data_IF_473609348039
#
_entry.id   IF_473609348039
#
_cell.length_a   1.000
_cell.length_b   1.000
_cell.length_c   1.000
_cell.angle_alpha   90.00
_cell.angle_beta   90.00
_cell.angle_gamma   90.00
#
_symmetry.space_group_name_H-M   'P 1'
#
loop_
_entity.id
_entity.type
_entity.pdbx_description
1 polymer ?
#
# COMPACT_ATOMS: atom_id res chain seq x y z
N UNK A 1 -23.20 -77.08 38.62
CA UNK A 1 -21.75 -76.39 38.79
C UNK A 1 -21.47 -75.08 38.41
N UNK A 2 -21.15 -74.41 39.76
CA UNK A 2 -20.52 -74.38 40.43
C UNK A 2 -18.71 -73.64 39.73
N UNK A 3 -18.01 -72.62 40.74
CA UNK A 3 -18.22 -71.18 41.79
C UNK A 3 -17.52 -70.38 41.24
N UNK A 4 -17.59 -69.23 42.25
CA UNK A 4 -16.61 -68.27 43.15
C UNK A 4 -16.03 -67.71 41.36
N UNK A 5 -15.98 -66.45 42.03
CA UNK A 5 -16.00 -65.56 42.78
C UNK A 5 -15.41 -63.80 42.88
N UNK A 6 -15.45 -63.14 43.38
CA UNK A 6 -15.05 -61.80 43.58
C UNK A 6 -13.80 -61.40 44.41
N UNK A 7 -13.50 -60.59 44.45
CA UNK A 7 -13.63 -59.10 44.20
C UNK A 7 -12.74 -58.23 43.36
N UNK A 8 -12.66 -56.48 43.18
CA UNK A 8 -12.51 -55.61 44.48
C UNK A 8 -12.41 -54.23 44.44
N UNK A 9 -12.01 -53.28 44.82
CA UNK A 9 -12.25 -52.38 45.01
C UNK A 9 -10.92 -51.30 44.10
N UNK A 10 -11.19 -49.79 44.01
CA UNK A 10 -12.05 -48.53 44.60
C UNK A 10 -11.70 -47.47 44.33
N UNK A 11 -12.83 -46.55 43.54
CA UNK A 11 -13.14 -45.26 42.99
C UNK A 11 -13.62 -44.54 44.29
N UNK A 12 -12.61 -43.43 44.66
CA UNK A 12 -13.00 -42.13 45.42
C UNK A 12 -13.46 -41.21 44.67
N UNK A 13 -14.72 -40.63 44.68
CA UNK A 13 -15.35 -39.43 44.34
C UNK A 13 -15.24 -38.27 45.74
N UNK A 14 -14.68 -37.01 44.80
CA UNK A 14 -16.09 -35.89 45.46
C UNK A 14 -16.02 -34.59 45.03
N UNK A 15 -17.26 -34.05 45.42
CA UNK A 15 -17.98 -32.55 44.87
C UNK A 15 -17.17 -30.96 45.07
N UNK A 16 -17.76 -30.43 44.09
CA UNK A 16 -18.21 -28.87 44.85
C UNK A 16 -19.26 -28.51 45.72
N UNK A 17 -18.79 -27.71 46.94
CA UNK A 17 -19.71 -26.37 45.91
C UNK A 17 -19.38 -24.89 46.30
N UNK A 18 -19.82 -23.70 45.51
CA UNK A 18 -19.03 -22.30 46.30
C UNK A 18 -20.05 -21.62 47.68
N UNK A 19 -19.44 -20.56 48.21
CA UNK A 19 -20.20 -19.67 49.17
C UNK A 19 -20.10 -18.37 49.16
N UNK A 20 -20.05 -17.76 49.78
CA UNK A 20 -20.48 -15.59 49.77
C UNK A 20 -19.86 -14.76 50.67
N UNK A 21 -19.48 -14.27 50.04
CA UNK A 21 -19.60 -12.77 50.46
C UNK A 21 -18.97 -12.25 52.29
N UNK A 22 -18.09 -11.70 52.24
CA UNK A 22 -17.84 -10.52 53.54
C UNK A 22 -17.86 -9.46 52.96
N UNK A 23 -18.33 -7.72 53.82
CA UNK A 23 -17.64 -6.94 53.45
C UNK A 23 -16.62 -6.90 54.59
N UNK A 24 -15.76 -5.91 54.12
CA UNK A 24 -14.95 -4.77 55.09
C UNK A 24 -14.19 -3.95 54.42
N UNK A 25 -14.69 -2.37 54.87
CA UNK A 25 -13.94 -1.21 54.57
C UNK A 25 -12.90 -0.51 55.33
N UNK A 26 -11.84 -0.40 54.63
CA UNK A 26 -10.75 0.38 55.32
C UNK A 26 -9.70 1.47 54.67
N UNK A 27 -10.52 2.64 54.74
CA UNK A 27 -9.90 3.79 54.09
C UNK A 27 -8.40 4.31 54.27
N UNK A 28 -7.16 4.44 53.65
CA UNK A 28 -6.36 4.86 53.49
C UNK A 28 -6.22 5.92 53.03
N UNK A 29 -5.92 7.30 53.23
CA UNK A 29 -5.63 8.41 52.51
C UNK A 29 -4.06 9.01 53.35
N UNK A 30 -3.35 8.90 52.14
CA UNK A 30 -2.38 9.97 51.81
C UNK A 30 -1.57 9.61 50.74
N UNK A 31 -0.64 10.26 50.04
CA UNK A 31 -0.54 11.99 49.98
C UNK A 31 0.39 11.83 48.64
N UNK A 32 -0.03 13.48 48.08
CA UNK A 32 0.13 13.98 46.58
C UNK A 32 1.44 14.18 46.60
N UNK A 33 2.63 14.00 45.90
CA UNK A 33 3.15 15.12 44.95
C UNK A 33 3.28 14.57 43.78
N UNK A 34 3.28 15.61 42.46
CA UNK A 34 2.82 15.34 41.14
C UNK A 34 3.43 15.34 40.21
N UNK A 35 2.57 14.63 39.16
CA UNK A 35 3.37 14.89 37.80
C UNK A 35 1.11 15.95 37.22
N UNK A 36 1.40 17.05 37.13
CA UNK A 36 0.14 17.19 36.03
C UNK A 36 0.75 17.18 34.56
N UNK A 37 0.48 16.21 34.44
CA UNK A 37 0.41 15.68 32.94
C UNK A 37 -1.09 16.27 32.31
N UNK A 38 -0.36 17.46 32.31
CA UNK A 38 -1.47 18.30 31.30
C UNK A 38 -2.73 17.64 30.46
N UNK A 39 -3.66 17.64 30.74
CA UNK A 39 -4.91 17.29 30.24
C UNK A 39 -4.84 18.35 28.38
N UNK A 40 -4.33 17.37 27.64
CA UNK A 40 -4.44 17.50 26.10
C UNK A 40 -5.84 17.68 26.37
N UNK A 41 -6.58 19.18 26.54
CA UNK A 41 -7.77 19.03 25.94
C UNK A 41 -7.88 18.66 24.24
N UNK A 42 -8.87 17.50 24.41
CA UNK A 42 -8.95 16.49 23.37
C UNK A 42 -9.89 17.77 22.42
N UNK A 43 -9.15 18.86 21.97
CA UNK A 43 -9.97 19.24 20.56
C UNK A 43 -10.44 18.25 19.65
N UNK A 44 -11.82 18.21 19.27
CA UNK A 44 -12.07 17.05 18.54
C UNK A 44 -10.96 16.16 17.13
N UNK A 45 -11.01 15.42 17.13
CA UNK A 45 -9.74 14.75 16.24
C UNK A 45 -9.89 15.43 14.70
N UNK A 46 -9.33 16.40 14.82
CA UNK A 46 -8.86 16.99 13.56
C UNK A 46 -8.48 16.26 12.38
N UNK A 47 -9.31 15.25 11.85
CA UNK A 47 -8.55 14.33 11.37
C UNK A 47 -7.94 14.44 10.19
N UNK A 48 -6.98 14.36 9.35
CA UNK A 48 -5.76 14.34 8.20
C UNK A 48 -6.28 14.39 6.98
N UNK A 49 -6.80 15.80 6.19
CA UNK A 49 -7.26 15.74 5.16
C UNK A 49 -6.49 14.90 3.70
N UNK A 50 -6.56 13.58 2.96
CA UNK A 50 -6.35 12.97 2.03
C UNK A 50 -7.31 13.60 0.72
N UNK A 51 -6.76 14.19 -0.04
CA UNK A 51 -7.22 14.55 -0.93
C UNK A 51 -6.59 13.97 -2.82
N UNK A 52 -7.46 13.02 -3.34
CA UNK A 52 -7.40 11.55 -4.52
C UNK A 52 -7.85 12.72 -5.14
N UNK A 53 -7.34 12.77 -6.68
CA UNK A 53 -7.47 14.08 -8.21
C UNK A 53 -7.22 13.09 -9.01
N UNK A 54 -8.15 12.77 -10.18
CA UNK A 54 -7.91 12.07 -11.23
C UNK A 54 -7.23 13.12 -11.98
N UNK A 55 -6.46 12.65 -12.29
CA UNK A 55 -5.94 13.42 -13.51
C UNK A 55 -5.55 13.40 -15.06
N UNK A 56 -6.25 11.34 -14.84
CA UNK A 56 -6.38 10.88 -16.00
C UNK A 56 -7.49 11.08 -17.39
N UNK A 57 -7.80 10.36 -18.46
CA UNK A 57 -8.50 10.58 -19.56
C UNK A 57 -9.69 9.93 -19.28
N UNK A 58 -9.25 8.92 -18.39
CA UNK A 58 -10.32 7.52 -18.22
C UNK A 58 -10.65 7.94 -16.52
N UNK A 59 -12.05 6.92 -16.35
CA UNK A 59 -12.40 6.75 -14.80
C UNK A 59 -11.57 6.12 -13.99
N UNK A 60 -11.05 6.23 -12.97
CA UNK A 60 -10.28 5.00 -12.05
C UNK A 60 -11.12 5.02 -10.97
N UNK A 61 -10.25 4.31 -10.26
CA UNK A 61 -11.19 3.47 -8.78
C UNK A 61 -10.23 3.09 -7.07
N UNK A 62 -9.99 4.93 -7.00
CA UNK A 62 -9.38 5.08 -5.98
C UNK A 62 -9.32 3.78 -4.61
N UNK A 63 -8.37 3.41 -4.18
CA UNK A 63 -8.86 2.68 -3.02
C UNK A 63 -7.30 2.73 -1.93
N UNK A 64 -7.93 2.51 -0.63
CA UNK A 64 -6.98 2.62 0.42
C UNK A 64 -7.11 1.55 1.34
N UNK A 65 -6.06 1.42 1.61
CA UNK A 65 -5.87 -0.02 2.85
C UNK A 65 -5.35 0.97 4.30
N UNK A 66 -5.83 0.58 5.56
CA UNK A 66 -5.90 1.28 6.55
C UNK A 66 -4.64 0.21 7.41
N UNK A 67 -3.59 0.63 7.61
CA UNK A 67 -2.89 -0.55 8.62
C UNK A 67 -2.41 -0.21 10.13
N UNK A 68 -2.43 1.21 9.85
CA UNK A 68 -2.90 1.95 11.63
C UNK A 68 -3.27 3.13 11.92
N UNK A 69 -4.21 3.10 13.11
CA UNK A 69 -4.88 4.46 13.28
C UNK A 69 -5.92 4.38 12.51
N UNK A 70 -7.22 5.52 12.43
CA UNK A 70 -8.35 5.58 12.39
C UNK A 70 -8.37 5.54 10.71
N UNK A 71 -9.05 4.80 9.81
CA UNK A 71 -9.03 5.19 8.44
C UNK A 71 -9.93 5.79 7.79
N UNK A 72 -10.21 5.99 6.83
CA UNK A 72 -11.50 6.82 6.19
C UNK A 72 -12.52 6.38 6.19
N UNK A 73 -14.10 6.45 6.17
CA UNK A 73 -15.12 6.71 5.72
C UNK A 73 -15.62 5.31 5.04
N UNK A 74 -14.74 5.06 3.80
CA UNK A 74 -14.43 4.47 2.57
C UNK A 74 -12.81 3.78 2.17
N UNK A 75 -12.91 2.73 1.60
CA UNK A 75 -11.50 2.33 1.41
C UNK A 75 -11.46 1.93 0.11
N UNK A 76 -12.30 2.50 -0.97
CA UNK A 76 -12.60 2.57 -2.68
C UNK A 76 -13.73 3.33 -2.96
N UNK A 77 -13.66 4.03 -3.93
CA UNK A 77 -14.74 4.70 -4.65
C UNK A 77 -14.33 4.81 -6.30
N UNK A 78 -15.65 5.14 -6.83
CA UNK A 78 -15.51 5.45 -8.56
C UNK A 78 -14.88 7.04 -8.42
N UNK A 79 -13.61 7.55 -9.50
CA UNK A 79 -13.43 9.13 -9.55
C UNK A 79 -13.30 9.02 -11.11
N UNK A 80 -13.94 9.65 -11.66
CA UNK A 80 -14.53 10.28 -12.88
C UNK A 80 -13.30 11.19 -13.38
N UNK A 81 -13.15 11.28 -14.83
CA UNK A 81 -11.63 12.74 -15.31
C UNK A 81 -12.13 13.76 -14.83
N UNK A 82 -10.52 13.99 -14.15
CA UNK A 82 -10.43 15.82 -13.43
C UNK A 82 -11.57 15.68 -12.42
N UNK A 83 -12.15 14.92 -11.57
CA UNK A 83 -12.87 14.96 -10.29
C UNK A 83 -11.67 14.43 -9.51
N UNK A 84 -11.96 14.80 -8.20
CA UNK A 84 -11.84 15.56 -6.68
C UNK A 84 -12.85 14.26 -5.57
N UNK A 85 -11.43 14.00 -4.77
CA UNK A 85 -12.57 13.26 -3.61
C UNK A 85 -11.21 14.00 -2.54
N UNK A 86 -11.96 13.88 -1.37
CA UNK A 86 -11.67 14.55 0.15
C UNK A 86 -11.89 13.12 1.44
N UNK A 87 -10.99 13.02 1.71
CA UNK A 87 -11.24 11.61 2.76
C UNK A 87 -10.34 12.29 3.89
N UNK A 88 -10.94 11.92 5.23
CA UNK A 88 -10.44 11.80 6.36
C UNK A 88 -9.83 10.95 6.99
N UNK A 89 -8.51 11.33 8.00
CA UNK A 89 -7.89 9.70 8.76
C UNK A 89 -7.56 10.68 10.40
N UNK A 90 -7.17 10.11 10.92
CA UNK A 90 -6.45 9.98 12.21
C UNK A 90 -5.22 10.91 12.03
N UNK A 91 -4.48 11.49 13.21
CA UNK A 91 -3.16 11.89 12.53
C UNK A 91 -2.20 10.84 12.78
N UNK A 92 -2.34 9.80 13.42
CA UNK A 92 -1.67 8.60 13.56
C UNK A 92 -1.76 6.93 12.52
N UNK A 93 -2.49 7.92 11.57
CA UNK A 93 -2.62 6.60 10.35
C UNK A 93 -1.58 6.34 9.86
N UNK A 94 -1.86 5.03 9.57
CA UNK A 94 -0.68 4.89 8.28
C UNK A 94 -1.05 3.99 7.89
N UNK A 95 -1.03 3.71 6.01
CA UNK A 95 -1.47 2.76 4.80
C UNK A 95 -1.14 3.42 4.25
N UNK A 96 -2.04 2.74 2.65
CA UNK A 96 -1.36 3.01 1.15
C UNK A 96 -2.59 3.23 0.09
N UNK A 97 -2.47 3.90 -0.53
CA UNK A 97 -3.44 4.84 -1.45
C UNK A 97 -2.69 4.16 -2.61
N UNK A 98 -3.75 3.56 -3.51
CA UNK A 98 -4.02 3.17 -5.25
C UNK A 98 -4.91 3.40 -5.85
N UNK A 99 -4.70 3.13 -7.13
CA UNK A 99 -6.13 3.35 -8.29
C UNK A 99 -5.96 2.29 -8.91
N UNK A 100 -7.18 1.79 -9.83
CA UNK A 100 -7.56 0.81 -10.24
C UNK A 100 -8.07 0.50 -11.43
N UNK A 101 -7.76 0.18 -12.46
CA UNK A 101 -8.37 0.34 -14.12
C UNK A 101 -9.67 -0.61 -14.59
N UNK A 102 -10.15 0.02 -15.56
CA UNK A 102 -11.34 -0.78 -15.78
C UNK A 102 -11.96 -1.25 -15.02
N UNK A 103 -12.95 -1.12 -13.72
CA UNK A 103 -13.60 -1.72 -12.79
C UNK A 103 -14.85 -2.15 -13.16
N UNK A 104 -15.49 -3.25 -13.20
CA UNK A 104 -16.74 -3.52 -13.50
C UNK A 104 -17.36 -4.53 -11.82
N UNK A 105 -17.98 -3.99 -11.05
CA UNK A 105 -18.51 -4.31 -9.53
C UNK A 105 -19.88 -5.22 -9.99
N UNK A 106 -19.99 -5.80 -10.67
CA UNK A 106 -21.13 -7.40 -10.92
C UNK A 106 -21.94 -7.29 -9.26
N UNK A 107 -23.12 -7.74 -9.41
CA UNK A 107 -23.49 -8.20 -7.90
C UNK A 107 -23.40 -9.48 -8.12
N UNK A 108 -23.03 -10.30 -8.04
CA UNK A 108 -22.64 -11.93 -8.34
C UNK A 108 -21.52 -12.25 -7.91
N UNK A 109 -20.20 -11.10 -7.02
CA UNK A 109 -18.91 -10.86 -7.00
C UNK A 109 -17.49 -12.36 -7.59
N UNK A 110 -17.56 -11.85 -8.48
CA UNK A 110 -16.63 -12.22 -9.32
C UNK A 110 -15.00 -12.18 -8.38
N UNK A 111 -13.90 -12.68 -8.41
CA UNK A 111 -12.52 -13.01 -7.81
C UNK A 111 -12.09 -11.67 -7.95
N UNK A 112 -11.70 -11.25 -9.41
CA UNK A 112 -11.74 -9.68 -9.66
C UNK A 112 -12.82 -9.12 -10.42
N UNK A 113 -12.75 -7.84 -9.91
CA UNK A 113 -13.22 -7.04 -10.87
C UNK A 113 -12.82 -5.90 -11.21
N UNK A 114 -11.61 -5.63 -11.29
CA UNK A 114 -10.52 -4.48 -12.11
C UNK A 114 -9.33 -5.76 -12.60
N UNK A 115 -9.10 -4.94 -14.18
CA UNK A 115 -7.80 -5.47 -14.67
C UNK A 115 -6.43 -5.61 -13.81
N UNK A 116 -6.60 -4.12 -13.04
CA UNK A 116 -5.24 -4.04 -11.95
C UNK A 116 -5.56 -2.82 -10.83
N UNK A 117 -4.77 -3.65 -10.04
CA UNK A 117 -5.25 -3.41 -8.36
C UNK A 117 -6.32 -4.06 -7.36
N UNK A 118 -6.97 -4.38 -7.96
CA UNK A 118 -8.09 -5.09 -7.45
C UNK A 118 -7.95 -5.47 -6.23
N UNK A 119 -8.62 -5.06 -5.06
CA UNK A 119 -8.99 -5.50 -3.66
C UNK A 119 -9.70 -6.56 -3.31
N UNK A 120 -9.98 -8.51 -4.20
CA UNK A 120 -10.68 -9.13 -3.63
C UNK A 120 -12.00 -8.77 -4.44
N UNK A 121 -12.47 -8.26 -5.29
CA UNK A 121 -13.66 -7.89 -6.42
C UNK A 121 -14.50 -6.61 -5.89
N UNK A 122 -14.40 -6.46 -4.62
CA UNK A 122 -14.94 -5.30 -3.73
C UNK A 122 -15.07 -3.94 -4.08
N UNK A 123 -15.92 -3.26 -4.38
CA UNK A 123 -15.43 -1.51 -4.39
C UNK A 123 -14.80 -0.73 -3.22
N UNK A 124 -15.09 -1.09 -2.28
CA UNK A 124 -15.03 -0.72 -0.70
C UNK A 124 -13.89 -1.45 -0.38
N UNK A 125 -12.37 -1.71 -0.59
CA UNK A 125 -11.56 -2.77 -0.10
C UNK A 125 -11.38 -3.03 1.51
N UNK A 126 -10.83 -4.07 1.46
CA UNK A 126 -10.75 -4.99 2.41
C UNK A 126 -9.09 -5.38 2.80
N UNK A 127 -8.49 -5.33 2.06
CA UNK A 127 -7.27 -6.48 1.31
C UNK A 127 -6.32 -5.14 0.49
N UNK A 128 -5.31 -4.79 0.30
CA UNK A 128 -4.50 -4.31 -0.66
C UNK A 128 -4.90 -4.82 -2.08
N UNK A 129 -4.25 -3.49 -3.04
CA UNK A 129 -4.60 -4.28 -4.49
C UNK A 129 -3.29 -5.34 -4.83
N UNK A 130 -4.04 -6.31 -5.66
CA UNK A 130 -3.43 -6.88 -6.27
C UNK A 130 -2.19 -6.57 -7.41
N UNK A 131 -1.04 -6.95 -7.40
CA UNK A 131 -0.13 -6.23 -8.41
C UNK A 131 -0.70 -6.97 -9.55
N UNK A 132 -0.17 -5.53 -10.33
CA UNK A 132 0.50 -4.57 -10.35
C UNK A 132 -0.04 -3.27 -9.83
N UNK A 133 0.20 -2.67 -8.82
CA UNK A 133 0.01 -1.66 -8.47
C UNK A 133 0.65 -0.29 -8.29
N UNK A 134 0.43 0.86 -8.78
CA UNK A 134 0.92 2.12 -8.09
C UNK A 134 0.72 2.59 -6.65
N UNK A 135 1.75 2.44 -5.63
CA UNK A 135 1.41 2.30 -4.25
C UNK A 135 1.77 3.95 -4.42
N UNK A 136 0.87 5.09 -2.69
CA UNK A 136 1.37 5.81 -2.70
C UNK A 136 0.77 5.31 -0.91
N UNK A 137 2.13 5.36 -0.18
CA UNK A 137 2.20 5.21 1.43
C UNK A 137 2.77 6.04 2.23
N UNK A 138 1.99 5.62 3.63
CA UNK A 138 1.67 7.26 3.83
C UNK A 138 2.20 6.51 5.76
N UNK A 139 3.07 7.12 6.37
CA UNK A 139 2.65 6.79 8.20
C UNK A 139 2.70 8.18 8.90
N UNK A 140 1.50 8.90 9.09
CA UNK A 140 1.74 9.82 10.06
C UNK A 140 2.07 9.49 11.47
N UNK A 141 2.59 11.29 11.94
CA UNK A 141 3.01 10.78 13.09
C UNK A 141 3.72 9.57 14.09
N UNK A 142 4.16 9.32 13.30
CA UNK A 142 4.97 7.53 13.54
C UNK A 142 6.48 7.64 14.43
N UNK A 143 6.99 6.74 14.81
CA UNK A 143 8.11 6.45 15.54
C UNK A 143 7.56 7.07 16.38
N UNK A 144 8.80 6.71 17.65
CA UNK A 144 8.37 6.27 19.40
C UNK A 144 7.85 7.72 20.07
N UNK A 145 7.96 8.76 19.21
CA UNK A 145 7.60 10.25 20.10
C UNK A 145 6.40 10.90 19.44
N UNK A 146 6.34 10.26 17.82
CA UNK A 146 5.01 10.78 17.15
C UNK A 146 5.05 11.79 16.26
N UNK A 147 6.52 12.11 16.28
CA UNK A 147 6.79 13.78 15.66
C UNK A 147 6.47 13.48 14.30
N UNK A 148 7.01 11.92 13.88
CA UNK A 148 7.56 12.82 12.20
C UNK A 148 6.45 12.08 10.81
N UNK A 149 6.23 12.26 10.14
CA UNK A 149 5.35 11.63 8.84
C UNK A 149 6.44 11.22 7.77
N UNK A 150 6.16 10.04 7.40
CA UNK A 150 6.88 9.53 6.19
C UNK A 150 5.92 9.08 5.21
N UNK A 151 6.31 9.54 4.10
CA UNK A 151 5.35 8.89 2.65
C UNK A 151 6.44 8.90 1.57
N UNK A 152 5.70 8.29 0.87
CA UNK A 152 6.85 7.38 -0.56
C UNK A 152 5.86 6.65 -1.69
N UNK A 153 6.42 7.15 -2.73
CA UNK A 153 5.53 6.13 -3.71
C UNK A 153 6.61 4.85 -4.36
N UNK A 154 5.73 4.02 -3.95
CA UNK A 154 6.28 2.50 -4.31
C UNK A 154 5.91 1.74 -5.34
N UNK A 155 6.72 0.82 -6.11
CA UNK A 155 6.35 -0.02 -7.09
C UNK A 155 6.98 -1.19 -6.78
N UNK A 156 7.34 -1.39 -5.39
CA UNK A 156 7.12 -3.17 -4.75
C UNK A 156 6.40 -3.79 -5.17
N UNK A 157 4.98 -3.59 -5.09
CA UNK A 157 4.00 -4.04 -5.88
C UNK A 157 3.59 -3.70 -7.35
N UNK A 158 4.70 -3.25 -8.43
CA UNK A 158 4.82 -3.07 -9.26
C UNK A 158 4.21 -1.78 -9.85
N UNK A 159 3.62 -1.42 -11.02
CA UNK A 159 3.09 -0.05 -11.69
C UNK A 159 1.63 -0.79 -12.46
N UNK A 160 0.64 0.27 -12.33
CA UNK A 160 -0.19 0.37 -12.98
C UNK A 160 -0.55 1.35 -13.51
N UNK A 161 -0.46 2.76 -13.08
CA UNK A 161 -0.89 4.39 -13.63
C UNK A 161 0.24 5.69 -13.02
N UNK A 162 0.48 6.27 -13.51
CA UNK A 162 1.10 7.50 -12.93
C UNK A 162 0.50 8.01 -11.78
N UNK A 163 1.03 8.40 -10.42
CA UNK A 163 1.39 9.49 -9.41
C UNK A 163 2.27 10.11 -9.30
N UNK A 164 1.72 11.45 -8.32
CA UNK A 164 2.22 12.07 -7.95
C UNK A 164 1.63 12.75 -7.07
N UNK A 165 2.52 13.49 -5.37
CA UNK A 165 2.40 13.70 -4.95
C UNK A 165 2.61 15.37 -4.78
N UNK A 166 2.19 16.62 -5.35
CA UNK A 166 2.02 18.19 -5.20
C UNK A 166 2.02 18.60 -4.25
N UNK A 167 3.99 18.44 -3.81
CA UNK A 167 4.45 19.39 -2.62
C UNK A 167 5.12 20.42 -3.47
N UNK A 168 5.00 21.99 -2.04
CA UNK A 168 5.79 22.57 -2.54
C UNK A 168 7.31 22.58 -2.53
N UNK A 169 7.89 21.75 -2.96
CA UNK A 169 9.60 21.71 -2.53
C UNK A 169 9.44 21.94 -4.90
N UNK A 170 11.63 22.14 -4.75
CA UNK A 170 11.77 22.12 -5.97
C UNK A 170 12.03 21.01 -6.56
N UNK A 171 11.37 20.48 -8.04
CA UNK A 171 11.30 19.41 -8.53
C UNK A 171 12.68 18.67 -8.99
N UNK A 172 13.97 18.59 -8.52
CA UNK A 172 15.29 18.49 -8.96
C UNK A 172 16.09 18.18 -6.87
N UNK A 173 15.09 18.95 -5.95
CA UNK A 173 15.30 18.40 -4.79
C UNK A 173 15.09 17.05 -4.13
N UNK A 174 13.41 17.18 -4.35
CA UNK A 174 12.79 15.97 -4.05
C UNK A 174 11.56 16.33 -4.94
N UNK A 175 10.77 14.92 -5.81
CA UNK A 175 10.01 15.13 -6.75
C UNK A 175 8.79 13.78 -6.60
N UNK A 176 8.04 13.79 -5.22
CA UNK A 176 7.62 12.19 -5.38
C UNK A 176 6.30 12.39 -6.58
N UNK A 177 7.03 11.76 -7.33
CA UNK A 177 6.21 11.04 -8.93
C UNK A 177 7.03 9.90 -9.51
N UNK A 178 5.93 8.98 -9.57
CA UNK A 178 6.28 7.70 -9.77
C UNK A 178 6.64 7.68 -11.56
N UNK A 179 7.37 6.82 -12.12
CA UNK A 179 7.18 6.55 -13.80
C UNK A 179 5.95 7.04 -14.48
N UNK A 180 6.24 8.00 -16.00
CA UNK A 180 5.61 8.44 -16.58
C UNK A 180 4.76 9.26 -15.84
N UNK A 181 5.01 9.91 -14.89
CA UNK A 181 3.97 11.01 -14.33
C UNK A 181 4.35 12.71 -14.62
N UNK A 182 3.62 13.11 -15.56
CA UNK A 182 3.48 14.46 -15.42
C UNK A 182 4.47 15.22 -14.16
N UNK A 183 5.32 15.88 -14.06
CA UNK A 183 6.10 17.09 -15.45
C UNK A 183 6.87 16.22 -16.78
N UNK A 184 7.36 15.06 -16.29
CA UNK A 184 8.14 13.87 -16.83
C UNK A 184 7.76 14.24 -18.29
N UNK A 185 6.48 14.67 -18.95
CA UNK A 185 6.31 13.33 -19.95
C UNK A 185 5.42 14.91 -20.99
N UNK A 186 4.47 15.98 -20.18
CA UNK A 186 3.96 17.19 -20.97
C UNK A 186 3.95 18.34 -20.57
N UNK A 187 4.18 18.50 -19.42
CA UNK A 187 4.17 20.09 -18.54
C UNK A 187 5.18 20.58 -17.75
N UNK A 188 5.25 21.48 -17.58
CA UNK A 188 6.36 21.89 -16.81
C UNK A 188 5.65 21.94 -15.03
N UNK A 189 6.66 21.25 -14.20
CA UNK A 189 6.44 21.59 -12.40
C UNK A 189 5.50 22.93 -11.85
N UNK A 190 5.21 23.24 -11.26
CA UNK A 190 4.38 24.66 -10.57
C UNK A 190 5.93 25.11 -10.10
N UNK A 191 6.73 23.95 -9.46
CA UNK A 191 7.87 24.36 -8.75
C UNK A 191 9.26 25.32 -9.62
N UNK A 192 8.96 24.45 -10.77
CA UNK A 192 10.28 24.80 -11.52
C UNK A 192 10.90 25.75 -11.83
N UNK A 193 12.25 26.35 -11.84
CA UNK A 193 12.51 27.47 -12.13
C UNK A 193 14.08 27.14 -13.14
N UNK A 194 14.97 28.04 -13.32
CA UNK A 194 16.06 27.97 -13.85
C UNK A 194 17.31 27.03 -13.30
N UNK A 195 17.47 27.20 -11.72
CA UNK A 195 17.67 26.63 -10.19
C UNK A 195 17.51 25.36 -10.20
N UNK A 196 16.15 25.39 -10.30
CA UNK A 196 16.03 23.91 -9.87
C UNK A 196 14.61 23.44 -11.11
N UNK A 197 15.42 23.08 -12.52
CA UNK A 197 14.39 22.20 -13.44
C UNK A 197 13.92 21.59 -13.28
N UNK A 198 12.89 21.18 -14.11
CA UNK A 198 12.05 19.62 -13.79
C UNK A 198 13.24 18.98 -14.88
N UNK A 199 13.25 17.73 -14.39
CA UNK A 199 14.17 16.50 -15.08
C UNK A 199 13.02 16.61 -16.48
N UNK A 200 13.74 16.16 -17.61
CA UNK A 200 12.77 15.33 -18.64
C UNK A 200 13.36 14.15 -19.43
N UNK A 201 12.09 13.19 -19.41
CA UNK A 201 12.49 12.02 -19.83
C UNK A 201 12.22 11.92 -21.24
N UNK A 202 12.72 11.57 -22.26
CA UNK A 202 12.10 11.53 -23.40
C UNK A 202 10.81 10.30 -23.74
N UNK A 203 10.01 10.76 -24.33
CA UNK A 203 8.71 9.70 -24.13
C UNK A 203 9.23 8.18 -24.93
N UNK A 204 10.03 7.90 -25.82
CA UNK A 204 10.44 7.45 -26.16
C UNK A 204 10.96 6.11 -25.16
N UNK A 205 12.35 6.61 -24.17
CA UNK A 205 12.59 5.83 -23.11
C UNK A 205 11.58 5.54 -22.04
N UNK A 206 10.59 6.41 -21.80
CA UNK A 206 8.84 5.79 -21.31
C UNK A 206 8.31 4.79 -21.55
N UNK A 207 8.80 4.51 -22.54
CA UNK A 207 8.50 3.36 -23.13
C UNK A 207 8.69 1.81 -22.80
N UNK A 208 10.25 2.39 -22.62
CA UNK A 208 11.17 0.73 -22.51
C UNK A 208 11.48 0.59 -20.85
N UNK A 209 10.93 1.14 -19.94
CA UNK A 209 11.18 0.79 -18.71
C UNK A 209 11.50 -0.29 -17.87
N UNK A 210 10.03 -1.21 -18.52
CA UNK A 210 9.57 -2.41 -18.00
C UNK A 210 9.66 -3.43 -19.29
N UNK A 211 10.75 -4.81 -18.64
CA UNK A 211 10.87 -5.47 -19.69
C UNK A 211 9.31 -6.37 -19.87
N UNK A 212 9.97 -6.70 -21.12
CA UNK A 212 8.66 -8.01 -21.91
C UNK A 212 8.22 -8.54 -20.66
N UNK A 213 8.83 -9.54 -19.92
CA UNK A 213 8.45 -10.76 -19.01
C UNK A 213 7.35 -10.06 -17.82
N UNK A 214 7.63 -8.93 -17.63
CA UNK A 214 6.76 -8.24 -16.79
C UNK A 214 5.19 -7.22 -17.10
N UNK A 215 5.42 -7.24 -18.42
CA UNK A 215 4.34 -6.43 -18.70
C UNK A 215 3.30 -7.17 -18.86
N UNK A 216 2.26 -6.98 -18.24
CA UNK A 216 0.61 -7.24 -18.53
C UNK A 216 0.27 -7.79 -19.63
N UNK A 217 0.20 -6.50 -20.84
CA UNK A 217 0.18 -6.59 -21.86
C UNK A 217 0.65 -6.45 -23.03
N UNK A 218 2.09 -7.83 -22.98
CA UNK A 218 3.41 -7.61 -24.03
C UNK A 218 2.58 -7.22 -25.36
N UNK A 219 3.46 -6.53 -26.48
CA UNK A 219 3.15 -6.57 -27.98
C UNK A 219 3.39 -7.84 -28.61
N UNK A 220 2.76 -8.17 -29.88
CA UNK A 220 2.79 -9.77 -30.55
C UNK A 220 3.89 -9.70 -30.69
N UNK A 221 4.83 -10.42 -30.72
CA UNK A 221 6.12 -10.91 -30.71
C UNK A 221 6.81 -10.82 -31.60
N UNK A 222 8.01 -10.57 -32.26
CA UNK A 222 8.39 -10.37 -33.62
C UNK A 222 9.28 -12.00 -33.87
N UNK A 223 8.90 -12.30 -35.05
CA UNK A 223 9.89 -13.86 -35.25
C UNK A 223 9.40 -15.05 -34.22
N UNK A 224 10.72 -15.71 -33.92
CA UNK A 224 10.23 -17.25 -33.56
C UNK A 224 9.90 -17.30 -31.74
N UNK A 225 9.36 -16.65 -31.83
CA UNK A 225 8.65 -16.43 -30.03
C UNK A 225 9.30 -15.82 -28.91
N UNK A 226 10.26 -15.42 -29.01
CA UNK A 226 11.17 -14.69 -28.44
C UNK A 226 11.43 -12.89 -28.77
N UNK A 227 11.61 -12.66 -27.62
CA UNK A 227 11.88 -10.96 -28.21
C UNK A 227 13.70 -10.94 -27.89
N UNK A 228 14.45 -10.41 -28.70
CA UNK A 228 15.74 -10.15 -29.12
C UNK A 228 16.35 -9.13 -28.46
N UNK A 229 16.78 -9.03 -27.08
CA UNK A 229 17.59 -8.04 -26.69
C UNK A 229 18.73 -7.85 -27.92
N UNK A 230 18.88 -6.48 -27.92
CA UNK A 230 18.46 -5.18 -27.45
C UNK A 230 17.08 -5.52 -28.34
N UNK A 231 16.36 -4.36 -27.52
CA UNK A 231 14.81 -4.43 -28.29
C UNK A 231 14.33 -3.46 -29.08
N UNK A 232 15.51 -3.08 -29.90
CA UNK A 232 15.53 -1.24 -30.89
C UNK A 232 14.38 -1.06 -31.33
N UNK A 233 13.73 -2.22 -32.49
CA UNK A 233 12.43 -1.47 -33.22
C UNK A 233 11.05 -2.08 -33.02
N UNK A 234 10.99 -1.94 -31.51
CA UNK A 234 9.29 -2.76 -31.21
C UNK A 234 8.70 -1.49 -30.48
N UNK A 235 7.81 -1.00 -31.01
CA UNK A 235 6.29 -0.39 -30.61
C UNK A 235 5.66 -0.60 -29.51
N UNK A 236 6.27 0.26 -28.13
CA UNK A 236 5.13 -0.10 -26.78
C UNK A 236 4.54 0.70 -26.38
N UNK A 237 3.18 0.43 -26.01
CA UNK A 237 2.02 1.50 -25.33
C UNK A 237 3.26 2.25 -24.48
N UNK A 238 2.71 3.83 -24.57
CA UNK A 238 3.54 4.97 -23.65
C UNK A 238 2.99 4.59 -21.71
N UNK A 239 1.81 3.62 -21.91
CA UNK A 239 1.90 3.42 -20.27
C UNK A 239 0.97 1.81 -20.08
N UNK A 240 2.19 0.87 -19.56
CA UNK A 240 0.94 -0.32 -19.93
C UNK A 240 1.78 -0.72 -18.22
N UNK A 241 0.50 -1.49 -17.76
CA UNK A 241 0.85 -1.99 -16.31
C UNK A 241 1.92 -3.52 -16.35
N UNK A 242 2.75 -3.06 -15.69
CA UNK A 242 3.89 -3.71 -14.61
C UNK A 242 4.35 -4.77 -13.88
N UNK A 243 4.47 -5.60 -13.78
CA UNK A 243 4.36 -6.65 -12.36
C UNK A 243 5.87 -5.82 -11.99
N UNK A 244 5.85 -5.99 -10.43
CA UNK A 244 7.54 -6.32 -9.99
C UNK A 244 8.43 -7.62 -10.21
N UNK A 245 9.00 -7.69 -9.96
CA UNK A 245 10.02 -8.82 -10.09
C UNK A 245 9.49 -9.77 -9.11
N UNK A 246 9.03 -9.25 -7.99
CA UNK A 246 8.76 -10.25 -6.95
C UNK A 246 7.33 -10.87 -6.89
N UNK A 247 6.60 -9.82 -7.72
CA UNK A 247 5.41 -10.47 -7.74
C UNK A 247 5.06 -11.48 -9.09
N UNK A 248 6.11 -11.29 -9.95
CA UNK A 248 6.59 -11.89 -11.03
C UNK A 248 6.96 -13.07 -11.36
N UNK A 249 7.96 -13.58 -9.83
CA UNK A 249 8.67 -14.48 -9.81
C UNK A 249 8.36 -15.42 -8.29
N UNK A 250 8.39 -14.26 -7.13
CA UNK A 250 7.85 -15.20 -5.50
C UNK A 250 9.02 -15.32 -5.10
N UNK A 251 10.49 -14.70 -6.10
CA UNK A 251 12.24 -15.39 -5.70
C UNK A 251 12.14 -14.08 -4.25
N UNK A 252 12.76 -15.51 -3.17
CA UNK A 252 13.35 -14.56 -2.16
C UNK A 252 14.14 -13.40 -2.50
N UNK A 253 15.07 -13.48 -3.66
CA UNK A 253 15.94 -12.18 -3.91
C UNK A 253 15.16 -11.30 -4.42
N UNK A 254 14.05 -11.55 -5.25
CA UNK A 254 13.08 -10.35 -5.63
C UNK A 254 12.28 -9.51 -4.89
N UNK A 255 11.29 -10.74 -3.66
CA UNK A 255 11.20 -10.17 -2.77
C UNK A 255 11.64 -9.99 -1.57
N UNK A 256 12.92 -9.85 -1.56
CA UNK A 256 13.97 -9.68 -0.13
C UNK A 256 13.38 -10.11 1.24
N UNK A 257 13.35 -11.44 1.33
CA UNK A 257 12.76 -12.33 2.12
C UNK A 257 13.83 -13.62 2.37
N UNK A 258 14.24 -14.08 3.90
CA UNK A 258 14.68 -15.41 3.94
C UNK A 258 15.70 -14.76 3.92
N UNK A 259 16.79 -15.77 3.27
CA UNK A 259 18.18 -15.05 2.86
C UNK A 259 18.51 -13.38 2.79
N UNK A 260 17.44 -12.89 1.73
CA UNK A 260 18.10 -11.62 1.04
C UNK A 260 16.77 -10.88 2.14
N UNK A 261 16.64 -11.14 3.42
CA UNK A 261 16.01 -10.14 4.78
C UNK A 261 16.32 -8.75 4.96
N UNK A 262 17.14 -8.54 4.32
CA UNK A 262 17.94 -7.25 5.06
C UNK A 262 18.71 -6.34 3.94
N UNK A 263 18.83 -5.11 3.83
CA UNK A 263 19.41 -4.16 2.96
C UNK A 263 20.50 -4.42 2.61
N UNK A 264 21.34 -5.30 3.03
CA UNK A 264 22.76 -5.77 2.98
C UNK A 264 22.50 -7.01 1.99
N UNK A 265 21.57 -7.77 2.01
CA UNK A 265 21.48 -9.27 1.81
C UNK A 265 20.44 -9.01 0.31
N UNK A 266 19.71 -8.28 0.30
CA UNK A 266 18.65 -7.82 -1.07
C UNK A 266 19.32 -7.01 -1.35
N UNK A 267 19.96 -7.42 -3.35
CA UNK A 267 20.67 -6.63 -4.17
C UNK A 267 19.66 -5.82 -5.70
N UNK A 268 20.01 -4.42 -5.63
CA UNK A 268 19.10 -3.99 -6.10
C UNK A 268 19.28 -4.64 -8.12
N UNK A 269 18.36 -5.33 -8.17
CA UNK A 269 17.78 -5.75 -9.41
C UNK A 269 17.83 -4.85 -10.23
N UNK A 270 17.74 -5.62 -12.25
CA UNK A 270 17.76 -4.21 -13.17
C UNK A 270 16.20 -3.77 -13.49
N UNK A 271 15.57 -4.17 -12.94
CA UNK A 271 14.18 -3.64 -12.77
C UNK A 271 14.04 -2.58 -11.72
N UNK A 272 14.54 -2.54 -10.98
CA UNK A 272 14.50 -1.78 -9.21
C UNK A 272 15.63 -0.56 -10.06
N UNK A 273 17.06 -0.62 -10.83
CA UNK A 273 17.52 0.02 -11.46
C UNK A 273 16.62 0.86 -12.83
N UNK A 274 15.93 0.46 -13.75
CA UNK A 274 15.56 0.88 -14.81
C UNK A 274 13.91 1.87 -13.79
N UNK A 275 13.72 1.11 -13.12
CA UNK A 275 12.38 2.11 -12.22
C UNK A 275 13.29 3.15 -11.47
N UNK A 276 14.17 3.20 -10.95
CA UNK A 276 14.49 4.69 -9.99
C UNK A 276 15.34 5.43 -11.05
N UNK A 277 15.36 4.75 -12.43
CA UNK A 277 16.07 5.87 -13.75
C UNK A 277 14.99 6.80 -14.21
N UNK A 278 13.93 6.51 -13.83
CA UNK A 278 12.73 7.10 -14.73
C UNK A 278 11.62 7.78 -12.93
N UNK A 279 12.15 8.10 -12.28
CA UNK A 279 11.28 8.60 -10.80
C UNK A 279 12.26 9.66 -9.84
#
# INVERSE_FOLDING_TARGET
>A
MSAHGQPSSSQKNHSIPASRRALSSFLLLAAATGLEAGGHNATADAGIPIKITNSCPATIWPALATQEGRGPLTHGFELAPKASKELSVSQDWQGRVWARTNCSFNADGGRNACDTGDCAGVLDCVVTGNPPATLFEIALQSGANKTNSFYDISLVDGYNLPLSLPLPIPPNLTNPSCIATPPYSASPSTNANATYPTPRIPAQDLTRWCPFPLLLQPPAKPGDGAFPLPDDHISRPPFSPCLSPCAATGSESDCCTASHSTASTCSPGLDSHNAKRYT
#
